data_IF_397950233864
#
_entry.id   IF_397950233864
#
_cell.length_a   1.000
_cell.length_b   1.000
_cell.length_c   1.000
_cell.angle_alpha   90.00
_cell.angle_beta   90.00
_cell.angle_gamma   90.00
#
_symmetry.space_group_name_H-M   'P 1'
#
loop_
_entity.id
_entity.type
_entity.pdbx_description
1 polymer ?
#
# COMPACT_ATOMS: atom_id res chain seq x y z
N UNK A 1 13.97 -9.25 5.74
CA UNK A 1 12.45 -9.20 5.39
C UNK A 1 11.75 -9.56 5.16
N UNK A 2 10.53 -9.10 5.34
CA UNK A 2 9.13 -10.12 5.17
C UNK A 2 8.85 -9.67 3.74
N UNK A 3 8.39 -10.63 3.15
CA UNK A 3 7.74 -10.08 1.35
C UNK A 3 6.50 -9.56 1.55
N UNK A 4 6.10 -8.48 1.44
CA UNK A 4 4.99 -7.91 0.85
C UNK A 4 4.52 -8.18 -0.45
N UNK A 5 2.95 -8.89 -0.93
CA UNK A 5 2.58 -9.37 -1.82
C UNK A 5 1.44 -8.62 -2.27
N UNK A 6 1.36 -7.95 -3.35
CA UNK A 6 0.07 -6.98 -3.52
C UNK A 6 -0.85 -7.87 -4.88
N UNK A 7 -1.62 -8.31 -4.83
CA UNK A 7 -2.91 -8.59 -5.52
C UNK A 7 -3.74 -7.64 -6.24
N UNK A 8 -3.62 -7.49 -7.81
CA UNK A 8 -4.94 -6.60 -7.73
C UNK A 8 -5.69 -6.93 -8.84
N UNK A 9 -6.96 -6.80 -8.24
CA UNK A 9 -8.38 -7.31 -9.18
C UNK A 9 -8.69 -6.19 -10.24
N UNK A 10 -8.38 -6.36 -11.40
CA UNK A 10 -8.72 -5.61 -12.67
C UNK A 10 -9.80 -6.23 -13.73
N UNK A 11 -10.92 -6.32 -13.63
CA UNK A 11 -11.94 -7.64 -13.77
C UNK A 11 -12.04 -6.80 -15.50
N UNK A 12 -11.79 -5.85 -15.69
CA UNK A 12 -11.93 -5.44 -17.61
C UNK A 12 -10.59 -5.23 -17.89
N UNK A 13 -8.94 -6.10 -17.38
CA UNK A 13 -8.11 -5.88 -18.23
C UNK A 13 -7.69 -7.60 -17.97
N UNK A 14 -6.90 -8.40 -18.85
CA UNK A 14 -6.03 -9.60 -19.02
C UNK A 14 -4.97 -9.46 -18.80
N UNK A 15 -4.29 -10.44 -17.61
CA UNK A 15 -4.78 -11.10 -16.64
C UNK A 15 -5.80 -10.02 -15.84
N UNK A 16 -6.96 -10.95 -15.73
CA UNK A 16 -7.72 -10.35 -14.81
C UNK A 16 -7.28 -9.98 -13.00
N UNK A 17 -6.69 -10.37 -12.35
CA UNK A 17 -5.18 -10.27 -11.34
C UNK A 17 -3.87 -10.41 -11.88
N UNK A 18 -3.10 -8.97 -11.18
CA UNK A 18 -2.06 -8.96 -11.54
C UNK A 18 -1.19 -8.73 -9.86
N UNK A 19 -0.25 -9.30 -9.82
CA UNK A 19 0.55 -8.99 -8.39
C UNK A 19 2.28 -8.49 -8.53
N UNK A 20 2.22 -8.30 -7.46
CA UNK A 20 3.49 -7.32 -7.33
C UNK A 20 3.73 -7.74 -6.15
N UNK A 21 5.08 -7.87 -5.17
CA UNK A 21 5.87 -8.37 -4.33
C UNK A 21 7.12 -7.93 -4.19
N UNK A 22 7.21 -6.81 -2.63
CA UNK A 22 8.43 -5.97 -2.23
C UNK A 22 8.68 -6.73 -0.72
N UNK A 23 10.36 -6.63 -0.91
CA UNK A 23 11.18 -6.16 -1.75
C UNK A 23 11.09 -7.38 -2.72
N UNK A 24 10.59 -8.19 -3.06
CA UNK A 24 11.12 -9.69 -3.90
C UNK A 24 11.50 -9.60 -5.11
N UNK A 25 10.68 -8.23 -5.61
CA UNK A 25 10.46 -7.77 -6.98
C UNK A 25 9.75 -8.64 -8.05
N UNK A 26 8.96 -9.83 -7.48
CA UNK A 26 8.48 -10.81 -7.92
C UNK A 26 6.94 -10.35 -8.67
N UNK A 27 6.71 -10.37 -9.78
CA UNK A 27 5.37 -10.02 -10.65
C UNK A 27 4.60 -10.74 -11.21
N UNK A 28 3.63 -10.60 -11.61
CA UNK A 28 3.32 -11.46 -12.51
C UNK A 28 1.66 -11.30 -12.75
N UNK A 29 0.84 -11.98 -13.29
CA UNK A 29 -0.70 -12.28 -13.35
C UNK A 29 -1.32 -13.32 -13.69
N UNK A 30 -2.82 -13.58 -13.44
CA UNK A 30 -3.47 -14.50 -13.30
C UNK A 30 -4.97 -13.97 -13.96
N UNK A 31 -5.67 -15.38 -14.10
CA UNK A 31 -7.43 -15.68 -14.00
C UNK A 31 -7.70 -15.60 -12.86
N UNK A 32 -7.02 -16.09 -11.97
CA UNK A 32 -7.86 -16.75 -10.69
C UNK A 32 -6.49 -16.22 -9.17
N UNK A 33 -7.14 -16.28 -8.48
CA UNK A 33 -6.16 -15.55 -6.93
C UNK A 33 -4.97 -16.76 -6.33
N UNK A 34 -5.80 -18.28 -6.90
CA UNK A 34 -5.20 -19.44 -6.50
C UNK A 34 -4.11 -19.12 -7.45
N UNK A 35 -3.99 -19.20 -8.93
CA UNK A 35 -2.98 -19.26 -10.10
C UNK A 35 -2.32 -17.91 -9.65
N UNK A 36 -2.80 -16.61 -9.47
CA UNK A 36 -1.40 -15.56 -8.96
C UNK A 36 -1.20 -15.97 -7.80
N UNK A 37 -1.17 -16.79 -6.86
CA UNK A 37 -0.37 -16.67 -5.66
C UNK A 37 0.45 -18.56 -5.55
N UNK A 38 0.29 -19.09 -6.73
CA UNK A 38 0.86 -20.19 -7.23
C UNK A 38 1.84 -19.57 -7.96
N UNK A 39 1.87 -18.61 -9.08
CA UNK A 39 3.08 -18.29 -10.01
C UNK A 39 3.85 -17.39 -8.99
N UNK A 40 2.95 -16.84 -8.30
CA UNK A 40 4.13 -15.56 -7.48
C UNK A 40 5.19 -16.45 -6.48
N UNK A 41 4.29 -17.99 -5.64
CA UNK A 41 5.18 -18.43 -4.54
C UNK A 41 6.44 -19.18 -6.04
N UNK A 42 6.17 -19.85 -6.66
CA UNK A 42 7.11 -20.41 -7.73
C UNK A 42 8.13 -19.00 -8.11
N UNK A 43 7.95 -17.46 -8.88
CA UNK A 43 8.96 -16.63 -8.48
C UNK A 43 9.46 -16.55 -7.40
N UNK A 44 9.32 -16.62 -6.26
CA UNK A 44 9.91 -16.16 -4.85
C UNK A 44 10.70 -17.49 -4.67
N UNK A 45 10.38 -19.04 -4.86
CA UNK A 45 11.35 -20.29 -4.64
C UNK A 45 12.47 -20.17 -6.02
N UNK A 46 12.01 -19.63 -6.84
CA UNK A 46 13.18 -19.46 -8.12
C UNK A 46 14.30 -18.46 -7.74
N UNK A 47 13.47 -16.81 -6.54
CA UNK A 47 14.98 -16.30 -6.54
C UNK A 47 15.27 -16.65 -5.30
N UNK A 48 14.51 -17.34 -4.33
CA UNK A 48 15.49 -17.50 -3.05
C UNK A 48 15.94 -18.62 -3.48
N UNK A 49 16.57 -19.94 -4.46
CA UNK A 49 16.99 -20.64 -4.10
C UNK A 49 16.09 -21.99 -3.36
N UNK A 50 14.79 -21.95 -2.88
CA UNK A 50 14.40 -22.60 -1.75
C UNK A 50 13.08 -23.63 -2.88
N UNK A 51 13.07 -24.70 -2.26
CA UNK A 51 11.52 -25.27 -2.36
C UNK A 51 10.55 -24.93 -2.28
N UNK A 52 9.19 -25.02 -2.68
CA UNK A 52 8.20 -24.25 -2.36
C UNK A 52 7.34 -24.40 -1.02
N UNK A 53 7.78 -25.40 -0.41
CA UNK A 53 7.68 -25.91 1.20
C UNK A 53 8.29 -25.12 1.98
N UNK A 54 9.22 -24.47 1.63
CA UNK A 54 10.72 -24.15 2.38
C UNK A 54 10.55 -22.79 2.33
N UNK A 55 9.61 -21.94 1.46
CA UNK A 55 9.15 -20.81 1.74
C UNK A 55 8.98 -19.72 2.95
N UNK A 56 9.53 -18.98 2.97
CA UNK A 56 9.23 -18.12 4.71
C UNK A 56 7.59 -17.20 3.87
N UNK A 57 7.61 -16.79 5.07
CA UNK A 57 5.90 -16.32 5.27
C UNK A 57 6.32 -15.02 4.51
N UNK A 58 5.14 -14.90 3.58
CA UNK A 58 4.72 -12.99 3.39
C UNK A 58 3.24 -12.66 3.93
N UNK A 59 3.12 -11.42 3.76
CA UNK A 59 1.91 -10.49 3.88
C UNK A 59 1.44 -10.74 2.69
N UNK A 60 0.46 -11.11 2.47
CA UNK A 60 -0.47 -10.99 1.04
C UNK A 60 -1.40 -9.35 1.54
N UNK A 61 -1.70 -8.92 -0.02
CA UNK A 61 -2.57 -7.96 0.27
C UNK A 61 -3.45 -7.66 -0.69
N UNK A 62 -4.61 -7.25 -0.98
CA UNK A 62 -5.49 -7.12 -2.24
C UNK A 62 -6.15 -5.92 -2.28
N UNK A 63 -5.81 -5.21 -3.77
CA UNK A 63 -5.96 -4.22 -3.97
C UNK A 63 -7.77 -4.08 -5.05
N UNK A 64 -8.51 -3.60 -4.68
CA UNK A 64 -9.78 -3.64 -5.55
C UNK A 64 -10.77 -2.13 -5.48
N UNK A 65 -11.32 -1.77 -6.52
CA UNK A 65 -11.87 -0.78 -6.64
C UNK A 65 -13.38 -1.00 -6.24
N UNK A 66 -13.18 0.49 -4.77
CA UNK A 66 -14.48 0.43 -4.30
C UNK A 66 -14.82 2.05 -4.44
N UNK A 67 -15.90 2.09 -4.82
CA UNK A 67 -16.53 3.44 -4.85
C UNK A 67 -15.57 3.88 -6.06
N UNK A 68 -15.15 3.73 -7.07
CA UNK A 68 -14.14 4.24 -8.49
C UNK A 68 -12.45 4.48 -7.57
N UNK A 69 -12.33 3.82 -6.60
CA UNK A 69 -10.83 4.34 -5.73
C UNK A 69 -10.65 2.72 -5.57
N UNK A 70 -9.06 2.97 -5.81
CA UNK A 70 -7.95 1.53 -5.28
C UNK A 70 -8.09 1.34 -4.28
N UNK A 71 -8.48 0.53 -3.01
CA UNK A 71 -8.94 0.14 -1.61
C UNK A 71 -7.82 -1.24 -1.88
N UNK A 72 -6.64 -1.07 -0.59
CA UNK A 72 -5.77 -2.24 -0.60
C UNK A 72 -6.14 -2.55 1.09
N UNK A 73 -6.28 -3.94 1.11
CA UNK A 73 -6.63 -4.62 2.43
C UNK A 73 -5.51 -5.91 2.68
N UNK A 74 -4.92 -6.10 3.98
CA UNK A 74 -4.22 -7.14 4.17
C UNK A 74 -4.90 -8.29 4.44
N UNK A 75 -4.65 -9.31 3.60
CA UNK A 75 -5.31 -10.54 3.97
C UNK A 75 -5.47 -11.23 5.06
N UNK A 76 -6.17 -12.04 5.56
CA UNK A 76 -5.65 -12.83 6.80
C UNK A 76 -5.77 -11.96 8.40
N UNK A 77 -5.85 -10.61 8.01
CA UNK A 77 -5.66 -9.98 9.38
C UNK A 77 -6.90 -10.03 10.16
N UNK A 78 -6.81 -11.38 11.50
CA UNK A 78 -7.76 -11.47 11.87
C UNK A 78 -8.06 -10.78 13.30
N UNK A 79 -6.79 -9.88 13.44
CA UNK A 79 -7.37 -8.93 14.21
C UNK A 79 -7.57 -7.31 14.13
N UNK A 80 -8.09 -7.16 13.11
CA UNK A 80 -8.96 -6.05 13.04
C UNK A 80 -10.23 -6.46 13.06
N UNK A 81 -11.04 -5.54 14.04
CA UNK A 81 -12.10 -5.32 14.03
C UNK A 81 -13.13 -4.86 12.53
N UNK A 82 -13.44 -6.05 11.88
CA UNK A 82 -13.78 -6.64 10.32
C UNK A 82 -15.59 -5.20 10.46
N UNK A 83 -15.79 -4.53 11.48
CA UNK A 83 -16.70 -3.52 11.50
C UNK A 83 -16.08 -1.99 11.51
N UNK A 84 -15.04 -2.34 12.20
CA UNK A 84 -14.43 -0.67 11.93
C UNK A 84 -13.72 -0.74 10.42
N UNK A 85 -12.99 -1.60 9.88
CA UNK A 85 -12.72 -1.11 8.24
C UNK A 85 -13.97 -0.77 7.51
N UNK A 86 -15.31 -1.60 7.85
CA UNK A 86 -16.62 -1.62 7.05
C UNK A 86 -17.59 -0.32 7.09
N UNK A 87 -17.04 0.08 8.89
CA UNK A 87 -17.61 1.39 9.16
C UNK A 87 -16.83 2.59 8.10
N UNK A 88 -15.30 2.14 8.31
CA UNK A 88 -14.50 3.37 7.57
C UNK A 88 -14.61 3.11 6.01
N UNK A 89 -14.45 2.43 5.83
CA UNK A 89 -15.45 2.34 4.05
C UNK A 89 -16.67 2.85 3.81
N UNK A 90 -17.75 2.54 4.98
CA UNK A 90 -19.18 3.35 4.67
C UNK A 90 -18.77 4.97 5.13
N UNK A 91 -17.88 5.25 6.06
CA UNK A 91 -17.97 6.65 6.14
C UNK A 91 -17.26 7.45 5.01
N UNK A 92 -15.90 6.73 4.33
CA UNK A 92 -15.49 7.27 2.98
C UNK A 92 -16.67 7.48 1.91
N UNK A 93 -17.38 6.56 2.17
CA UNK A 93 -17.98 6.41 1.05
C UNK A 93 -19.20 7.23 1.32
N UNK A 94 -19.21 7.80 2.35
CA UNK A 94 -20.29 8.47 2.75
C UNK A 94 -20.10 10.05 2.77
N UNK A 95 -19.12 10.47 3.65
CA UNK A 95 -17.89 11.43 3.51
C UNK A 95 -17.19 12.25 2.11
N UNK A 96 -18.34 12.99 1.81
CA UNK A 96 -18.11 12.79 0.14
C UNK A 96 -16.90 13.52 -0.63
N UNK A 97 -16.10 14.70 -0.33
CA UNK A 97 -15.48 15.81 -0.33
C UNK A 97 -13.53 15.51 -0.23
N UNK A 98 -13.14 15.66 1.13
CA UNK A 98 -11.66 15.19 1.02
C UNK A 98 -10.79 14.60 0.36
N UNK A 99 -11.19 13.45 0.92
CA UNK A 99 -10.75 12.15 0.14
C UNK A 99 -10.82 11.37 -1.33
N UNK A 100 -11.93 11.64 -1.42
CA UNK A 100 -12.53 11.66 -2.86
C UNK A 100 -11.84 12.39 -3.85
N UNK A 101 -11.67 13.51 -3.62
CA UNK A 101 -11.33 14.57 -4.54
C UNK A 101 -9.73 14.57 -4.42
N UNK A 102 -9.11 14.14 -3.36
CA UNK A 102 -8.01 13.90 -3.29
C UNK A 102 -7.31 12.96 -4.67
N UNK A 103 -8.69 11.58 -4.43
CA UNK A 103 -8.02 10.62 -5.23
C UNK A 103 -8.24 11.01 -6.35
N UNK A 104 -9.47 11.84 -6.90
CA UNK A 104 -9.40 12.39 -8.02
C UNK A 104 -8.69 13.57 -8.59
N UNK A 105 -8.09 14.25 -8.01
CA UNK A 105 -6.70 15.01 -8.24
C UNK A 105 -5.69 14.22 -8.60
N UNK A 106 -5.33 12.88 -7.53
CA UNK A 106 -4.00 12.40 -8.02
C UNK A 106 -4.14 11.77 -9.77
N UNK A 107 -5.57 11.05 -9.62
CA UNK A 107 -5.68 10.26 -10.72
C UNK A 107 -5.74 11.52 -11.81
N UNK A 108 -6.31 12.25 -11.83
CA UNK A 108 -6.02 13.66 -12.77
C UNK A 108 -4.56 13.79 -13.06
N UNK A 109 -3.51 13.90 -12.37
CA UNK A 109 -2.61 13.99 -12.23
C UNK A 109 -1.27 12.94 -12.86
N UNK A 110 -2.65 11.41 -13.11
CA UNK A 110 -1.93 10.45 -13.80
C UNK A 110 -1.21 9.63 -13.23
N UNK A 111 -1.45 9.70 -11.64
CA UNK A 111 -0.76 8.49 -10.69
C UNK A 111 -2.14 7.85 -10.22
N UNK A 112 -1.82 6.30 -10.03
CA UNK A 112 -2.77 5.17 -9.59
C UNK A 112 -2.98 5.86 -8.22
N UNK A 113 -3.60 6.55 -7.37
CA UNK A 113 -3.69 6.37 -5.66
C UNK A 113 -4.05 4.94 -5.15
N UNK A 114 -3.99 4.64 -4.25
CA UNK A 114 -4.09 3.84 -3.43
C UNK A 114 -4.55 3.76 -2.20
N UNK A 115 -6.18 3.79 -1.70
CA UNK A 115 -6.17 4.10 -0.09
C UNK A 115 -5.46 2.98 0.48
N UNK A 116 -5.26 2.97 1.61
CA UNK A 116 -4.61 1.91 3.13
C UNK A 116 -5.64 2.39 3.84
N UNK A 117 -6.39 1.83 4.26
CA UNK A 117 -6.98 1.92 5.86
C UNK A 117 -5.87 1.51 6.70
N UNK A 118 -5.79 1.83 7.86
CA UNK A 118 -5.00 2.07 8.85
C UNK A 118 -5.44 2.31 10.43
N UNK A 119 -4.51 1.64 11.17
CA UNK A 119 -5.13 1.95 12.90
C UNK A 119 -4.38 3.25 13.07
N UNK A 120 -4.84 3.92 13.77
CA UNK A 120 -4.15 5.53 14.03
C UNK A 120 -2.95 4.94 14.61
N UNK A 121 -2.76 4.13 15.57
CA UNK A 121 -2.11 3.66 16.50
C UNK A 121 -0.46 2.91 15.46
N UNK A 122 -1.18 2.11 14.56
CA UNK A 122 -0.15 1.64 13.57
C UNK A 122 0.77 2.92 12.91
N UNK A 123 2.31 1.85 13.27
CA UNK A 123 3.47 2.59 12.52
C UNK A 123 3.63 2.54 10.76
N UNK A 124 4.39 3.71 11.01
CA UNK A 124 4.25 3.97 9.32
C UNK A 124 5.67 2.73 8.42
N UNK A 125 6.38 2.51 9.11
CA UNK A 125 7.32 0.94 8.48
C UNK A 125 5.69 -0.26 8.08
N UNK A 126 5.02 -0.27 8.39
CA UNK A 126 3.57 -1.25 8.11
C UNK A 126 3.49 -1.35 6.22
N UNK A 127 3.41 0.76 6.34
CA UNK A 127 3.32 0.92 5.12
C UNK A 127 4.15 1.19 4.02
N UNK A 128 5.69 1.34 4.82
CA UNK A 128 6.68 1.68 3.60
C UNK A 128 7.05 0.62 3.42
N UNK A 129 7.27 -0.75 4.03
CA UNK A 129 7.50 -2.18 3.06
C UNK A 129 7.12 -2.33 2.65
N UNK A 130 5.47 -1.79 2.07
CA UNK A 130 4.48 -2.51 0.93
C UNK A 130 4.18 -1.21 -0.15
N UNK A 131 5.16 -0.13 0.02
CA UNK A 131 4.87 0.52 -0.97
C UNK A 131 6.44 0.44 -1.78
N UNK A 132 5.93 0.33 -3.52
CA UNK A 132 6.95 0.60 -4.04
C UNK A 132 7.18 1.55 -4.67
N UNK A 133 8.42 2.18 -5.39
CA UNK A 133 8.92 3.56 -5.50
C UNK A 133 7.95 4.37 -6.38
N UNK A 134 7.18 3.80 -7.33
CA UNK A 134 6.04 4.68 -7.55
C UNK A 134 4.81 4.49 -7.25
N UNK A 135 4.48 3.81 -6.16
CA UNK A 135 3.23 4.02 -5.48
C UNK A 135 2.52 5.36 -5.17
N UNK A 136 1.42 5.95 -5.01
CA UNK A 136 0.90 6.81 -4.14
C UNK A 136 -0.13 6.15 -3.11
N UNK A 137 0.12 6.22 -2.15
CA UNK A 137 -0.68 5.52 -1.23
C UNK A 137 -0.87 6.41 -0.31
N UNK A 138 -2.82 6.88 -0.35
CA UNK A 138 -3.81 7.69 0.53
C UNK A 138 -3.64 6.99 2.22
N UNK A 139 -3.05 7.32 3.08
CA UNK A 139 -3.44 6.09 4.30
C UNK A 139 -4.67 7.01 4.64
N UNK A 140 -5.48 6.44 5.34
CA UNK A 140 -6.87 6.63 5.72
C UNK A 140 -6.96 6.19 7.50
N UNK A 141 -7.51 6.45 8.35
CA UNK A 141 -7.83 6.04 9.70
C UNK A 141 -9.32 7.04 9.93
N UNK A 142 -9.95 6.09 10.84
CA UNK A 142 -10.63 6.84 11.46
C UNK A 142 -10.17 7.39 12.87
N UNK A 143 -10.97 8.85 13.60
CA UNK A 143 -10.91 8.86 14.70
C UNK A 143 -11.52 8.97 15.89
N UNK A 144 -11.16 8.62 16.93
CA UNK A 144 -12.31 8.32 17.72
C UNK A 144 -13.91 8.70 18.26
N UNK A 145 -13.89 10.26 17.60
CA UNK A 145 -15.06 10.73 16.83
C UNK A 145 -15.79 10.59 15.69
N UNK A 146 -15.35 9.60 15.10
CA UNK A 146 -15.72 8.95 13.48
C UNK A 146 -15.46 9.89 12.60
N UNK A 147 -14.55 11.02 11.97
CA UNK A 147 -13.90 11.56 11.43
C UNK A 147 -13.04 10.95 11.10
N UNK A 148 -12.50 11.05 9.47
CA UNK A 148 -11.40 10.50 8.96
C UNK A 148 -10.76 11.59 8.63
N UNK A 149 -9.27 11.13 9.40
CA UNK A 149 -7.86 11.55 9.06
C UNK A 149 -7.24 10.75 7.66
N UNK A 150 -6.53 11.53 7.20
CA UNK A 150 -5.57 11.01 6.13
C UNK A 150 -4.61 12.08 5.48
N UNK A 151 -3.59 11.30 5.07
CA UNK A 151 -2.20 11.88 4.17
C UNK A 151 -1.38 10.66 3.47
N UNK A 152 -1.05 11.53 2.62
CA UNK A 152 -0.52 10.77 1.19
C UNK A 152 1.34 10.85 1.16
N UNK A 153 1.53 9.09 1.01
CA UNK A 153 2.81 8.85 0.84
C UNK A 153 3.12 9.09 -0.65
N UNK A 154 4.14 9.23 -0.69
CA UNK A 154 4.36 8.59 -2.64
C UNK A 154 5.99 8.20 -2.04
N UNK A 155 6.34 7.12 -3.33
CA UNK A 155 6.98 6.36 -4.12
C UNK A 155 8.18 7.54 -4.47
N UNK A 156 9.64 7.59 -4.41
CA UNK A 156 10.10 9.02 -5.08
C UNK A 156 10.29 8.68 -6.85
N UNK A 157 9.73 7.70 -7.01
CA UNK A 157 9.45 7.83 -8.85
C UNK A 157 7.90 8.12 -9.08
N UNK A 158 6.90 8.66 -7.87
CA UNK A 158 5.50 8.83 -8.24
C UNK A 158 5.89 10.45 -8.95
N UNK A 159 4.85 10.23 -9.84
CA UNK A 159 4.41 11.40 -10.69
C UNK A 159 3.87 12.20 -10.04
N UNK A 160 2.94 11.83 -9.31
CA UNK A 160 2.63 12.78 -8.29
C UNK A 160 3.08 13.92 -6.91
N UNK A 161 4.26 13.53 -6.83
CA UNK A 161 5.47 13.61 -5.55
C UNK A 161 5.93 15.30 -5.95
N UNK A 162 5.42 15.51 -7.44
CA UNK A 162 6.05 16.50 -7.36
C UNK A 162 5.83 18.05 -6.46
N UNK A 163 7.04 18.34 -6.49
CA UNK A 163 6.91 19.50 -5.30
C UNK A 163 6.57 19.27 -3.79
N UNK A 164 6.21 18.08 -3.41
CA UNK A 164 6.22 17.70 -2.19
C UNK A 164 7.34 17.11 -1.40
N UNK A 165 7.05 17.53 -0.13
CA UNK A 165 8.47 17.89 1.08
C UNK A 165 8.89 15.78 0.91
N UNK A 166 10.22 15.78 0.62
CA UNK A 166 11.12 14.67 1.24
C UNK A 166 11.56 14.58 2.05
N UNK A 167 11.43 13.23 2.43
CA UNK A 167 11.92 12.37 3.51
C UNK A 167 12.52 11.12 3.63
N UNK A 168 13.62 11.24 4.09
CA UNK A 168 14.71 9.05 4.22
C UNK A 168 13.57 8.26 4.91
N UNK A 169 13.11 7.15 4.27
CA UNK A 169 12.77 5.94 5.50
C UNK A 169 13.82 5.67 6.25
N UNK A 170 13.49 6.76 7.48
CA UNK A 170 14.65 6.33 8.87
C UNK A 170 14.04 6.06 9.98
N UNK A 171 14.49 5.53 10.76
CA UNK A 171 13.51 4.81 11.96
C UNK A 171 13.04 5.81 12.75
N UNK A 172 12.63 7.01 12.84
CA UNK A 172 11.77 7.80 13.29
C UNK A 172 10.54 7.97 12.07
N UNK A 173 10.75 8.35 10.96
CA UNK A 173 10.04 8.28 10.14
C UNK A 173 8.84 6.55 10.20
N UNK A 174 9.73 5.87 10.30
CA UNK A 174 9.08 4.22 10.77
C UNK A 174 8.67 4.52 11.91
N UNK A 175 8.54 4.66 12.85
CA UNK A 175 7.81 4.65 14.23
C UNK A 175 6.89 5.59 14.17
N UNK A 176 7.03 6.70 12.89
CA UNK A 176 5.65 7.31 13.36
C UNK A 176 4.24 6.50 13.37
N UNK A 177 3.35 6.76 14.34
CA UNK A 177 2.40 6.42 13.72
C UNK A 177 1.32 7.54 12.76
N UNK A 178 0.38 6.70 11.81
CA UNK A 178 -0.88 6.75 11.07
C UNK A 178 -1.13 8.19 11.58
N UNK A 179 -1.92 8.48 12.53
CA UNK A 179 -2.60 9.34 13.60
C UNK A 179 -1.56 10.65 13.22
N UNK A 180 -0.25 10.65 13.58
CA UNK A 180 0.77 11.60 14.02
C UNK A 180 1.18 11.92 12.37
N UNK A 181 1.39 11.34 11.41
CA UNK A 181 1.38 11.25 10.20
C UNK A 181 0.51 12.39 9.49
N UNK A 182 -0.67 11.59 9.61
CA UNK A 182 -1.91 12.43 9.21
C UNK A 182 -2.25 13.93 9.45
N UNK A 183 -2.10 14.16 10.68
CA UNK A 183 -1.91 15.35 11.56
C UNK A 183 -1.01 16.52 11.36
N UNK A 184 0.18 15.89 10.73
CA UNK A 184 1.38 16.67 10.59
C UNK A 184 1.79 17.33 8.74
N UNK A 185 1.12 15.71 8.26
CA UNK A 185 0.90 16.03 6.60
C UNK A 185 0.37 16.79 5.96
N UNK A 186 0.93 18.23 5.73
CA UNK A 186 0.20 18.72 4.59
C UNK A 186 0.49 18.73 3.07
N UNK A 187 -0.46 18.13 2.37
CA UNK A 187 -0.30 17.50 1.13
C UNK A 187 0.48 16.57 0.49
N UNK A 188 1.39 15.80 1.41
CA UNK A 188 1.66 14.48 1.16
C UNK A 188 3.28 14.40 2.09
N UNK A 189 3.53 13.33 1.67
CA UNK A 189 5.26 13.07 1.75
C UNK A 189 5.98 12.09 0.68
N UNK A 190 6.76 12.73 0.13
CA UNK A 190 7.40 11.56 -0.73
C UNK A 190 9.12 11.06 0.18
N UNK A 191 8.52 9.72 0.15
CA UNK A 191 10.07 8.73 0.83
C UNK A 191 10.61 8.42 0.49
N UNK A 192 12.13 8.52 0.12
CA UNK A 192 13.31 8.12 0.06
C UNK A 192 14.04 6.99 0.76
N UNK A 193 14.10 5.60 0.15
CA UNK A 193 14.80 4.64 0.76
C UNK A 193 16.01 5.12 1.41
N UNK A 194 16.35 5.04 1.79
CA UNK A 194 18.51 5.30 2.29
C UNK A 194 19.00 4.28 1.07
N UNK A 195 19.46 4.56 0.39
CA UNK A 195 20.71 3.71 -0.06
C UNK A 195 21.47 2.99 0.49
N UNK A 196 21.43 1.52 0.12
CA UNK A 196 22.03 0.30 0.68
C UNK A 196 23.25 1.39 0.82
N UNK A 197 24.25 1.35 1.72
CA UNK A 197 25.13 1.91 2.17
C UNK A 197 26.47 1.04 1.40
N UNK A 198 27.07 1.84 -0.21
CA UNK A 198 28.00 1.02 -1.09
C UNK A 198 28.45 -0.10 -0.92
N UNK A 199 28.12 -1.04 -1.60
CA UNK A 199 29.26 -2.39 -1.90
C UNK A 199 30.28 -1.49 -3.07
N UNK A 200 31.37 -0.83 -2.31
CA UNK A 200 32.60 -0.48 -3.50
C UNK A 200 32.77 -1.92 -4.01
N UNK A 201 32.72 -1.73 -5.12
CA UNK A 201 33.04 -2.55 -6.09
C UNK A 201 34.49 -2.98 -5.89
#
# INVERSE_FOLDING_TARGET
MIDHVIFRYAPDRQPELTFRALPSGCAGGANTLAEARASYRTCRSARLHVDRRALPPAVEHIEGLVGGMWVRTRVGAVHRDKSSDRMLLQILLAEQAGLRDEVARLTSAGAEPVVVLAEPDHVLETLLDQMSVRDALLVAHCDDNGSVGWGVLYGPESSAGQGVPREFDDEALRATTVAAFAQTCTGGLVVQRRPAAGIAS
#
